data_IF_958182463071
#
_entry.id   IF_958182463071
#
_cell.length_a   1.000
_cell.length_b   1.000
_cell.length_c   1.000
_cell.angle_alpha   90.00
_cell.angle_beta   90.00
_cell.angle_gamma   90.00
#
_symmetry.space_group_name_H-M   'P 1'
#
loop_
_entity.id
_entity.type
_entity.pdbx_description
1 polymer ?
#
# COMPACT_ATOMS: atom_id res chain seq x y z
N UNK A 1 -24.89 -16.87 3.27
CA UNK A 1 -25.38 -16.67 1.98
C UNK A 1 -24.59 -16.54 0.67
N UNK A 2 -23.23 -15.92 0.95
CA UNK A 2 -22.33 -16.05 -0.77
C UNK A 2 -22.10 -17.44 -0.85
N UNK A 3 -21.62 -18.17 -0.30
CA UNK A 3 -20.93 -19.23 -0.49
C UNK A 3 -21.91 -19.81 -1.41
N UNK A 4 -23.12 -20.28 -0.91
CA UNK A 4 -24.24 -20.96 -1.28
C UNK A 4 -24.70 -20.18 -2.88
N UNK A 5 -24.62 -18.67 -2.75
CA UNK A 5 -25.29 -18.32 -4.17
C UNK A 5 -23.94 -18.53 -4.82
N UNK A 6 -22.73 -18.26 -4.84
CA UNK A 6 -21.81 -18.70 -5.37
C UNK A 6 -21.90 -19.60 -6.51
N UNK A 7 -21.65 -21.28 -5.24
CA UNK A 7 -22.28 -22.34 -5.79
C UNK A 7 -23.32 -22.65 -6.93
N UNK A 8 -24.77 -21.60 -6.30
CA UNK A 8 -25.36 -21.82 -7.19
C UNK A 8 -25.68 -21.25 -8.88
N UNK A 9 -24.87 -20.31 -8.65
CA UNK A 9 -24.34 -19.26 -9.98
C UNK A 9 -23.85 -20.16 -10.83
N UNK A 10 -22.49 -21.04 -10.21
CA UNK A 10 -21.02 -21.74 -10.81
C UNK A 10 -22.06 -23.03 -11.45
N UNK A 11 -23.36 -23.08 -10.58
CA UNK A 11 -23.92 -24.77 -11.11
C UNK A 11 -25.09 -23.95 -11.81
N UNK A 12 -25.11 -23.01 -12.27
CA UNK A 12 -26.39 -22.68 -13.31
C UNK A 12 -26.03 -22.02 -14.64
N UNK A 13 -24.54 -21.86 -14.12
CA UNK A 13 -24.35 -21.16 -15.80
C UNK A 13 -22.70 -22.50 -16.03
N UNK A 14 -22.93 -23.27 -15.97
CA UNK A 14 -21.58 -24.28 -15.83
C UNK A 14 -21.03 -24.30 -17.20
N UNK A 15 -21.56 -23.88 -18.83
CA UNK A 15 -20.88 -23.91 -19.87
C UNK A 15 -19.90 -22.69 -19.91
N UNK A 16 -20.02 -22.13 -19.20
CA UNK A 16 -19.48 -20.99 -18.88
C UNK A 16 -17.91 -21.47 -18.05
N UNK A 17 -17.81 -22.12 -17.33
CA UNK A 17 -17.20 -23.02 -16.75
C UNK A 17 -16.33 -24.10 -16.54
N UNK A 18 -17.19 -24.65 -18.06
CA UNK A 18 -16.58 -26.21 -18.55
C UNK A 18 -14.94 -25.93 -19.34
N UNK A 19 -14.13 -25.43 -18.36
CA UNK A 19 -12.55 -25.86 -18.60
C UNK A 19 -11.74 -27.14 -18.60
N UNK A 20 -10.41 -26.87 -19.09
CA UNK A 20 -9.83 -27.67 -19.24
C UNK A 20 -9.34 -28.47 -18.21
N UNK A 21 -9.85 -29.58 -17.64
CA UNK A 21 -9.23 -29.95 -16.13
C UNK A 21 -7.44 -30.18 -16.09
N UNK A 22 -7.44 -29.67 -15.37
CA UNK A 22 -5.69 -29.26 -14.78
C UNK A 22 -5.74 -30.80 -13.61
N UNK A 23 -4.40 -30.89 -13.76
CA UNK A 23 -4.09 -31.97 -12.15
C UNK A 23 -4.25 -31.35 -10.96
N UNK A 24 -3.94 -29.91 -10.56
CA UNK A 24 -3.71 -29.32 -9.83
C UNK A 24 -5.06 -28.23 -10.10
N UNK A 25 -6.11 -27.97 -9.47
CA UNK A 25 -7.03 -26.83 -9.94
C UNK A 25 -6.41 -25.68 -8.90
N UNK A 26 -6.98 -24.55 -10.09
CA UNK A 26 -6.46 -23.11 -9.55
C UNK A 26 -7.44 -22.64 -8.03
N UNK A 27 -6.56 -21.88 -7.57
CA UNK A 27 -7.19 -21.48 -5.64
C UNK A 27 -7.34 -19.91 -6.10
N UNK A 28 -9.11 -19.54 -5.27
CA UNK A 28 -9.51 -18.87 -5.32
C UNK A 28 -9.25 -18.03 -3.81
N UNK A 29 -8.24 -17.35 -3.52
CA UNK A 29 -8.39 -16.64 -2.23
C UNK A 29 -9.14 -15.63 -1.86
N UNK A 30 -10.16 -15.48 -1.49
CA UNK A 30 -10.86 -14.06 -0.60
C UNK A 30 -9.96 -13.75 0.51
N UNK A 31 -10.28 -12.33 0.62
CA UNK A 31 -9.69 -11.90 1.92
C UNK A 31 -10.78 -10.33 1.83
N UNK A 32 -10.65 -10.47 3.14
CA UNK A 32 -11.07 -8.33 3.59
C UNK A 32 -10.38 -7.47 4.30
N UNK A 33 -10.07 -6.36 3.77
CA UNK A 33 -9.34 -5.46 4.39
C UNK A 33 -9.46 -5.36 5.95
N UNK A 34 -10.33 -5.09 5.87
CA UNK A 34 -10.42 -5.31 7.95
C UNK A 34 -9.50 -5.94 8.40
N UNK A 35 -9.27 -7.27 7.91
CA UNK A 35 -8.03 -8.16 8.24
C UNK A 35 -6.40 -7.31 8.73
N UNK A 36 -6.22 -6.09 7.44
CA UNK A 36 -5.30 -5.59 7.52
C UNK A 36 -4.91 -3.85 7.28
N UNK A 37 -6.01 -3.44 8.19
CA UNK A 37 -6.26 -1.81 8.13
C UNK A 37 -4.31 -1.10 8.47
N UNK A 38 -3.03 -1.92 8.33
CA UNK A 38 -1.92 -1.28 8.68
C UNK A 38 -1.60 -0.45 7.27
N UNK A 39 -1.44 -1.77 6.45
CA UNK A 39 -1.01 -1.58 5.20
C UNK A 39 -1.12 -0.34 4.54
N UNK A 40 -2.35 -0.32 4.30
CA UNK A 40 -2.95 1.11 3.28
C UNK A 40 -2.62 2.62 4.41
N UNK A 41 -2.25 2.06 5.93
CA UNK A 41 -2.28 3.52 6.24
C UNK A 41 -0.19 3.93 6.27
N UNK A 42 0.58 3.25 5.75
CA UNK A 42 2.03 2.99 5.93
C UNK A 42 2.36 4.20 4.55
N UNK A 43 3.56 5.45 4.83
CA UNK A 43 3.94 5.84 3.58
C UNK A 43 4.53 4.94 2.31
N UNK A 44 4.91 5.07 1.09
CA UNK A 44 5.64 4.13 0.62
C UNK A 44 6.66 4.10 0.15
N UNK A 45 7.80 3.76 -0.16
CA UNK A 45 9.17 3.67 -0.82
C UNK A 45 9.49 3.38 -2.34
N UNK A 46 8.43 2.54 -2.74
CA UNK A 46 8.77 1.86 -4.12
C UNK A 46 8.35 2.62 -5.44
N UNK A 47 8.29 3.08 -6.46
CA UNK A 47 7.89 3.68 -7.43
C UNK A 47 6.74 4.01 -7.56
N UNK A 48 6.32 3.22 -8.06
CA UNK A 48 4.38 3.05 -7.76
C UNK A 48 3.46 3.09 -7.10
N UNK A 49 3.95 2.78 -5.53
CA UNK A 49 3.22 3.03 -4.51
C UNK A 49 3.28 4.09 -4.01
N UNK A 50 4.78 4.69 -3.87
CA UNK A 50 5.04 6.17 -3.29
C UNK A 50 4.08 7.27 -4.50
N UNK A 51 4.05 7.19 -5.97
CA UNK A 51 3.58 7.90 -6.81
C UNK A 51 2.13 7.67 -6.45
N UNK A 52 1.50 7.08 -6.18
CA UNK A 52 0.14 6.63 -5.77
C UNK A 52 -0.47 6.97 -4.43
N UNK A 53 0.72 6.92 -3.68
CA UNK A 53 0.34 7.49 -2.27
C UNK A 53 0.51 9.30 -1.64
N UNK A 54 1.66 9.98 -2.83
CA UNK A 54 1.82 11.11 -2.70
C UNK A 54 0.61 11.70 -3.68
N UNK A 55 0.81 11.86 -5.38
CA UNK A 55 0.45 12.19 -6.70
C UNK A 55 -0.82 11.96 -6.66
N UNK A 56 -1.18 10.34 -6.43
CA UNK A 56 -2.88 9.45 -6.46
C UNK A 56 -2.57 9.29 -8.07
N UNK A 57 -2.43 7.92 -8.48
CA UNK A 57 -2.95 7.26 -9.78
C UNK A 57 -4.51 6.81 -10.21
N UNK A 58 -4.86 7.12 -10.50
CA UNK A 58 -6.15 6.83 -10.91
C UNK A 58 -6.12 6.69 -12.89
N UNK A 59 -6.34 5.49 -13.30
CA UNK A 59 -6.22 4.98 -14.31
C UNK A 59 -4.99 5.07 -15.29
N UNK A 60 -4.17 4.64 -14.57
CA UNK A 60 -2.66 5.18 -15.15
C UNK A 60 -2.17 6.33 -15.03
N UNK A 61 -2.85 7.77 -14.83
CA UNK A 61 -2.43 8.76 -14.77
C UNK A 61 -2.12 9.58 -13.60
N UNK A 62 -1.42 10.75 -13.54
CA UNK A 62 -1.64 11.10 -12.53
C UNK A 62 -2.00 12.99 -12.71
N UNK A 63 -1.92 13.87 -11.56
CA UNK A 63 -2.34 15.13 -11.70
C UNK A 63 -1.06 16.10 -11.25
N UNK A 64 -0.55 16.65 -12.10
CA UNK A 64 0.52 17.66 -11.79
C UNK A 64 0.68 19.19 -11.40
N UNK A 65 -0.97 19.41 -11.97
CA UNK A 65 -1.43 20.71 -12.16
C UNK A 65 -1.22 21.56 -10.54
N UNK A 66 -0.93 21.44 -9.77
CA UNK A 66 -0.44 22.00 -8.80
C UNK A 66 0.76 22.03 -8.37
N UNK A 67 1.95 21.55 -8.79
CA UNK A 67 3.18 21.19 -9.09
C UNK A 67 3.36 22.87 -9.46
N UNK A 68 4.68 23.78 -8.75
CA UNK A 68 4.52 24.80 -9.10
C UNK A 68 5.48 25.00 -10.10
N UNK A 69 5.37 25.47 -11.33
CA UNK A 69 5.81 26.08 -12.28
C UNK A 69 5.79 24.86 -13.47
N UNK A 70 4.87 24.09 -13.07
CA UNK A 70 4.74 23.01 -14.33
C UNK A 70 4.00 23.37 -15.46
N UNK A 71 4.61 22.85 -16.71
CA UNK A 71 4.54 23.33 -17.96
C UNK A 71 3.03 22.76 -18.47
N UNK A 72 2.30 23.18 -19.33
CA UNK A 72 0.66 23.04 -19.80
C UNK A 72 0.98 21.14 -19.97
N UNK A 73 2.57 21.21 -20.66
CA UNK A 73 2.29 19.05 -20.89
C UNK A 73 2.46 18.19 -20.31
N UNK A 74 2.71 18.92 -19.46
CA UNK A 74 2.75 17.99 -17.76
C UNK A 74 2.04 17.98 -16.77
N UNK A 75 0.57 18.98 -17.01
CA UNK A 75 -0.62 18.83 -16.16
C UNK A 75 -1.08 17.51 -15.84
N UNK A 76 -1.00 16.49 -16.81
CA UNK A 76 -1.58 15.28 -16.89
C UNK A 76 -0.44 14.39 -17.27
N UNK A 77 0.19 13.38 -16.63
CA UNK A 77 1.03 12.51 -16.79
C UNK A 77 0.35 10.89 -16.82
N UNK A 78 0.98 10.63 -17.93
CA UNK A 78 0.56 8.59 -17.82
C UNK A 78 1.35 7.68 -17.78
N UNK A 79 1.57 7.15 -16.80
CA UNK A 79 2.06 6.02 -16.16
C UNK A 79 2.20 4.21 -16.37
N UNK A 80 2.32 4.36 -17.43
CA UNK A 80 1.95 2.73 -18.24
C UNK A 80 3.36 1.72 -18.09
N UNK A 81 3.24 0.66 -17.69
CA UNK A 81 4.63 -0.35 -17.89
C UNK A 81 4.71 -0.89 -19.13
N UNK A 82 3.33 -0.97 -19.85
CA UNK A 82 3.03 -1.41 -20.95
C UNK A 82 3.97 -0.80 -21.93
N UNK A 83 3.40 0.45 -21.94
CA UNK A 83 3.82 1.52 -23.12
C UNK A 83 5.29 2.51 -22.66
N UNK A 84 5.52 2.03 -21.03
CA UNK A 84 6.85 3.27 -20.71
C UNK A 84 8.27 2.03 -19.90
N UNK A 85 8.83 1.93 -20.76
CA UNK A 85 10.68 0.61 -20.22
C UNK A 85 10.88 1.28 -19.33
N UNK A 86 11.40 2.93 -19.04
CA UNK A 86 11.69 3.26 -17.72
C UNK A 86 11.07 3.33 -16.85
N UNK A 87 9.72 2.99 -16.65
CA UNK A 87 8.78 2.97 -15.52
C UNK A 87 8.64 1.44 -15.18
N UNK A 88 8.55 0.71 -16.52
CA UNK A 88 8.50 -1.04 -15.69
C UNK A 88 9.91 -1.25 -15.22
N UNK A 89 11.06 -0.95 -15.68
CA UNK A 89 12.08 -1.40 -14.76
C UNK A 89 11.86 -0.76 -13.54
N UNK A 90 11.37 -0.12 -13.49
CA UNK A 90 11.74 1.05 -12.23
C UNK A 90 10.31 0.67 -11.03
N UNK A 91 9.83 0.19 -11.49
CA UNK A 91 8.01 0.43 -10.87
C UNK A 91 8.18 0.02 -9.23
N UNK A 92 8.96 -1.10 -9.11
CA UNK A 92 9.25 -1.73 -7.23
C UNK A 92 10.75 -1.45 -7.45
N UNK A 93 11.09 -0.20 -8.06
CA UNK A 93 12.90 -0.25 -7.07
C UNK A 93 12.45 0.86 -5.40
N UNK A 94 13.08 1.01 -4.64
CA UNK A 94 13.06 1.89 -3.97
C UNK A 94 13.65 3.36 -4.29
N UNK A 95 13.14 4.50 -3.58
CA UNK A 95 13.28 5.48 -3.70
C UNK A 95 14.64 6.42 -4.05
N UNK A 96 15.47 5.89 -3.17
CA UNK A 96 17.05 5.78 -3.34
C UNK A 96 18.01 5.10 -4.64
N UNK A 97 17.25 4.20 -4.90
CA UNK A 97 17.48 3.59 -6.30
C UNK A 97 17.03 4.56 -7.57
N UNK A 98 15.53 4.46 -7.78
CA UNK A 98 15.18 5.20 -8.67
C UNK A 98 15.73 6.86 -8.47
N UNK A 99 16.13 7.77 -7.54
CA UNK A 99 16.66 8.87 -7.68
C UNK A 99 18.12 8.49 -8.30
N UNK A 100 19.01 7.54 -8.28
CA UNK A 100 20.34 7.29 -8.88
C UNK A 100 19.93 6.81 -10.40
N UNK A 101 18.97 6.03 -10.79
CA UNK A 101 18.49 5.73 -12.19
C UNK A 101 17.78 7.03 -13.05
N UNK A 102 17.18 7.77 -12.28
CA UNK A 102 16.88 9.15 -13.06
C UNK A 102 18.20 10.24 -13.32
N UNK A 103 18.97 10.22 -12.19
CA UNK A 103 20.70 10.57 -12.80
C UNK A 103 20.93 9.94 -13.76
N UNK A 104 21.17 8.62 -14.41
CA UNK A 104 22.41 8.19 -15.20
C UNK A 104 20.89 8.13 -16.64
N UNK A 105 19.68 7.73 -16.48
CA UNK A 105 18.60 8.68 -17.84
C UNK A 105 19.20 9.90 -17.95
N UNK A 106 19.42 11.10 -17.01
CA UNK A 106 19.57 12.17 -17.66
C UNK A 106 21.48 12.36 -18.14
N UNK A 107 22.33 11.41 -17.62
CA UNK A 107 23.46 11.67 -18.01
C UNK A 107 23.19 11.19 -19.58
N UNK A 108 23.01 9.80 -19.55
CA UNK A 108 22.76 8.83 -20.91
C UNK A 108 21.96 10.07 -22.22
N UNK A 109 21.34 11.03 -21.62
CA UNK A 109 20.11 11.89 -22.52
C UNK A 109 21.64 12.85 -22.91
N UNK A 110 22.15 13.80 -22.17
CA UNK A 110 23.30 14.13 -22.36
C UNK A 110 24.78 13.64 -23.15
N UNK A 111 24.82 12.41 -22.97
CA UNK A 111 26.04 11.58 -23.64
C UNK A 111 25.67 11.59 -24.98
N UNK A 112 23.88 11.04 -25.55
CA UNK A 112 23.11 10.85 -26.69
C UNK A 112 23.51 12.52 -27.87
N UNK A 113 23.48 13.40 -27.40
CA UNK A 113 23.24 14.44 -27.86
C UNK A 113 24.55 15.11 -28.64
N UNK A 114 24.14 15.55 -29.86
CA UNK A 114 25.58 16.24 -30.66
C UNK A 114 26.56 16.76 -29.83
N UNK A 115 27.21 16.82 -30.08
CA UNK A 115 29.06 17.10 -29.90
C UNK A 115 28.95 18.74 -30.03
N UNK A 116 29.26 19.58 -28.79
CA UNK A 116 28.96 20.72 -29.18
C UNK A 116 27.94 21.82 -29.18
N UNK A 117 27.15 21.20 -28.33
CA UNK A 117 25.83 22.27 -27.72
C UNK A 117 26.46 22.92 -26.30
N UNK A 118 25.32 23.36 -25.60
CA UNK A 118 25.29 23.60 -24.23
C UNK A 118 24.69 22.42 -23.46
N UNK A 119 25.32 22.46 -22.49
CA UNK A 119 24.65 21.60 -21.58
C UNK A 119 23.11 21.37 -21.29
N UNK A 120 22.16 20.60 -21.48
CA UNK A 120 21.13 20.85 -20.87
C UNK A 120 20.85 20.80 -19.10
N UNK A 121 20.34 21.23 -18.41
CA UNK A 121 20.20 21.43 -17.13
C UNK A 121 18.60 21.50 -16.82
N UNK A 122 17.62 21.93 -17.46
CA UNK A 122 16.59 22.48 -17.23
C UNK A 122 15.33 21.68 -18.37
N UNK A 123 14.35 21.43 -17.48
CA UNK A 123 13.13 20.78 -18.59
C UNK A 123 13.08 21.91 -19.96
N UNK A 124 13.24 22.91 -19.78
CA UNK A 124 12.90 24.11 -20.78
C UNK A 124 13.81 24.18 -21.31
N UNK A 125 15.50 23.34 -21.51
CA UNK A 125 16.69 23.50 -22.71
C UNK A 125 16.34 22.26 -23.14
N UNK A 126 15.47 20.98 -22.24
CA UNK A 126 15.30 19.96 -23.16
C UNK A 126 14.32 20.37 -24.10
N UNK A 127 13.22 20.84 -23.92
CA UNK A 127 11.91 21.11 -24.66
C UNK A 127 12.64 21.97 -26.37
N UNK A 128 13.40 22.94 -25.65
CA UNK A 128 14.24 23.82 -26.98
C UNK A 128 15.24 22.83 -27.54
N UNK A 129 15.60 21.81 -26.91
CA UNK A 129 16.40 20.72 -28.03
C UNK A 129 15.41 20.40 -28.58
N UNK A 130 14.56 19.52 -28.43
CA UNK A 130 13.48 18.40 -28.94
C UNK A 130 13.19 19.45 -30.32
N UNK A 131 12.86 20.66 -30.14
CA UNK A 131 12.16 21.14 -31.69
C UNK A 131 13.61 21.21 -32.44
N UNK A 132 14.59 21.38 -32.35
CA UNK A 132 15.72 21.21 -33.33
C UNK A 132 16.06 19.89 -33.62
N UNK A 133 15.77 19.00 -32.34
CA UNK A 133 15.69 17.40 -33.12
C UNK A 133 15.30 16.90 -32.64
N UNK A 134 13.91 16.64 -33.38
CA UNK A 134 12.71 15.80 -33.35
C UNK A 134 13.32 14.53 -33.44
N UNK A 135 14.11 13.33 -33.73
CA UNK A 135 14.99 12.42 -33.67
C UNK A 135 14.81 11.70 -31.53
N UNK A 136 15.00 12.72 -31.11
CA UNK A 136 15.17 12.77 -29.59
C UNK A 136 13.58 13.05 -28.74
N UNK A 137 12.67 13.11 -29.53
CA UNK A 137 11.20 13.08 -28.59
C UNK A 137 11.31 12.81 -27.73
N UNK A 138 11.05 11.25 -28.07
CA UNK A 138 10.89 9.83 -27.59
C UNK A 138 11.34 9.69 -26.10
N UNK A 139 12.96 10.01 -25.91
CA UNK A 139 14.10 9.69 -25.21
C UNK A 139 13.71 10.69 -24.26
N UNK A 140 13.82 12.21 -24.79
CA UNK A 140 13.37 13.85 -24.10
C UNK A 140 11.76 13.61 -23.45
N UNK A 141 10.57 12.98 -23.94
CA UNK A 141 9.40 13.19 -23.54
C UNK A 141 9.76 11.63 -21.92
N UNK A 142 10.26 10.76 -22.19
CA UNK A 142 10.83 10.02 -21.01
C UNK A 142 11.56 10.76 -19.89
N UNK A 143 12.53 11.27 -20.28
CA UNK A 143 13.33 12.16 -19.06
C UNK A 143 12.56 13.20 -18.45
N UNK A 144 11.76 13.67 -19.40
CA UNK A 144 10.74 14.96 -18.72
C UNK A 144 10.11 14.67 -18.04
N UNK A 145 9.46 13.60 -18.36
CA UNK A 145 8.66 12.70 -17.39
C UNK A 145 8.81 12.42 -16.01
N UNK A 146 9.61 11.99 -15.99
CA UNK A 146 10.06 10.81 -14.95
C UNK A 146 10.97 12.08 -13.89
N UNK A 147 11.61 12.81 -14.09
CA UNK A 147 12.52 13.85 -13.83
C UNK A 147 11.59 14.79 -13.00
N UNK A 148 10.62 14.95 -13.73
CA UNK A 148 9.46 15.92 -13.28
C UNK A 148 8.59 15.35 -12.23
N UNK A 149 8.07 14.09 -12.28
CA UNK A 149 7.39 13.11 -11.24
C UNK A 149 8.67 12.89 -9.64
N UNK A 150 9.46 12.56 -10.05
CA UNK A 150 10.50 11.98 -9.21
C UNK A 150 11.09 13.34 -8.52
N UNK A 151 11.39 14.20 -9.21
CA UNK A 151 11.19 15.75 -8.55
C UNK A 151 10.15 16.54 -7.94
N UNK A 152 9.04 16.49 -7.73
CA UNK A 152 7.80 16.60 -7.17
C UNK A 152 7.81 15.62 -5.78
N UNK A 153 7.93 14.48 -5.73
CA UNK A 153 8.18 13.42 -4.81
C UNK A 153 9.28 13.70 -4.08
N UNK A 154 10.21 13.91 -4.49
CA UNK A 154 11.16 14.66 -3.67
C UNK A 154 10.47 15.58 -2.61
N UNK A 155 10.37 16.87 -3.23
CA UNK A 155 9.61 17.90 -2.81
C UNK A 155 8.63 17.63 -2.28
N UNK A 156 7.43 16.85 -1.99
CA UNK A 156 6.96 16.41 -1.10
C UNK A 156 7.29 15.44 -0.23
N UNK A 157 8.33 15.05 -0.06
CA UNK A 157 9.42 14.20 1.21
C UNK A 157 9.91 15.25 1.89
N UNK A 158 10.94 16.35 1.09
CA UNK A 158 11.67 17.56 1.92
C UNK A 158 10.09 18.36 2.44
N UNK A 159 8.60 18.80 2.27
CA UNK A 159 8.00 19.60 2.37
C UNK A 159 7.41 18.94 3.49
N UNK A 160 6.77 17.66 3.49
CA UNK A 160 6.26 17.12 4.76
C UNK A 160 6.88 16.24 5.86
N UNK A 161 8.16 16.50 5.41
CA UNK A 161 9.18 15.63 6.63
C UNK A 161 9.05 14.07 6.31
N UNK A 162 8.57 13.27 5.52
CA UNK A 162 7.96 12.05 5.46
C UNK A 162 9.14 11.24 5.81
N UNK A 163 10.22 11.57 5.70
CA UNK A 163 11.34 10.22 6.38
C UNK A 163 11.14 10.42 7.61
N UNK A 164 11.48 10.90 8.53
CA UNK A 164 11.01 11.67 10.21
C UNK A 164 9.46 10.39 10.17
N UNK A 165 8.31 11.04 9.56
CA UNK A 165 7.04 10.64 9.72
C UNK A 165 7.13 8.69 9.51
N UNK A 166 7.97 8.33 8.22
CA UNK A 166 7.86 7.19 7.82
C UNK A 166 8.67 6.08 8.93
N UNK A 167 9.88 6.71 9.74
CA UNK A 167 10.50 5.81 10.59
C UNK A 167 9.71 5.72 11.91
N UNK A 168 8.61 6.35 12.27
CA UNK A 168 7.99 6.26 13.33
C UNK A 168 6.76 5.39 13.10
N UNK A 169 5.96 5.22 11.25
CA UNK A 169 5.66 4.51 11.10
C UNK A 169 5.75 2.97 10.74
N UNK A 170 6.86 2.82 11.00
CA UNK A 170 7.89 1.59 10.57
C UNK A 170 7.70 1.09 11.82
N UNK A 171 7.68 1.61 13.26
CA UNK A 171 8.11 1.66 14.53
C UNK A 171 7.18 1.25 14.76
N UNK A 172 5.90 1.65 14.86
CA UNK A 172 4.42 1.52 14.96
C UNK A 172 4.71 -0.11 14.54
N UNK A 173 4.27 -0.29 12.83
CA UNK A 173 4.00 -1.01 12.69
C UNK A 173 4.34 -2.61 13.03
N UNK A 174 6.66 -2.60 12.95
CA UNK A 174 6.88 -3.62 13.07
C UNK A 174 7.72 -4.11 14.60
N UNK A 175 7.93 -3.00 15.78
CA UNK A 175 8.45 -3.10 16.40
C UNK A 175 7.41 -3.40 18.18
N UNK A 176 7.63 -3.98 18.57
CA UNK A 176 7.47 -4.18 20.24
C UNK A 176 7.84 -3.25 21.28
N UNK A 177 8.26 -1.90 21.00
CA UNK A 177 8.91 -1.04 22.06
C UNK A 177 7.63 0.00 22.10
N UNK A 178 6.67 -0.20 23.45
CA UNK A 178 5.82 1.15 23.53
C UNK A 178 6.03 2.01 24.54
N UNK A 179 7.67 1.74 24.88
CA UNK A 179 8.11 3.15 25.71
C UNK A 179 8.18 4.03 24.06
N UNK A 180 9.23 3.77 23.79
CA UNK A 180 9.46 4.21 22.69
C UNK A 180 8.84 4.93 21.57
N UNK A 181 8.15 3.81 21.39
CA UNK A 181 6.74 4.44 20.42
C UNK A 181 6.13 5.14 20.93
N UNK A 182 5.56 5.75 22.35
CA UNK A 182 4.65 6.85 22.56
C UNK A 182 5.66 8.37 22.51
N UNK A 183 6.87 8.02 22.98
CA UNK A 183 8.01 9.35 22.96
C UNK A 183 7.92 9.60 21.45
N UNK A 184 8.26 8.74 20.38
CA UNK A 184 8.08 9.05 18.85
C UNK A 184 6.89 9.78 18.49
N UNK A 185 5.67 9.01 17.93
CA UNK A 185 4.68 9.51 18.26
C UNK A 185 4.42 11.13 19.29
N UNK A 186 4.53 11.42 20.34
CA UNK A 186 4.50 12.72 21.01
C UNK A 186 5.45 13.87 20.44
N UNK A 187 6.87 13.25 20.09
CA UNK A 187 7.17 14.19 19.87
C UNK A 187 7.31 14.53 18.56
N UNK A 188 6.60 13.88 17.63
CA UNK A 188 5.94 14.40 15.88
C UNK A 188 4.80 15.24 16.44
N UNK A 189 4.43 14.54 16.88
CA UNK A 189 2.73 15.67 17.49
C UNK A 189 3.33 17.27 17.84
N UNK A 190 4.26 17.27 18.75
CA UNK A 190 4.76 18.60 19.07
C UNK A 190 5.49 19.80 17.69
N UNK A 191 5.89 18.81 16.73
CA UNK A 191 6.53 19.16 15.50
C UNK A 191 5.16 20.40 14.55
N UNK A 192 4.95 21.25 14.52
CA UNK A 192 4.11 22.56 13.95
C UNK A 192 3.88 21.95 12.38
N UNK A 193 5.50 21.52 11.61
CA UNK A 193 5.00 21.23 10.04
C UNK A 193 4.73 19.89 10.12
N UNK A 194 4.28 19.46 10.68
CA UNK A 194 3.50 17.76 10.39
C UNK A 194 2.08 18.64 10.02
N UNK A 195 1.69 17.99 9.02
CA UNK A 195 0.28 17.81 8.69
C UNK A 195 -0.78 17.57 9.41
N UNK A 196 -2.35 17.40 9.29
CA UNK A 196 -3.19 16.86 9.87
C UNK A 196 -3.26 15.48 9.82
N UNK A 197 -2.98 15.04 8.56
CA UNK A 197 -3.24 13.86 8.30
C UNK A 197 -2.05 12.78 8.63
N UNK A 198 -1.23 13.18 8.62
CA UNK A 198 0.19 12.53 8.93
C UNK A 198 0.22 12.53 10.34
N UNK A 199 -0.38 13.56 10.98
CA UNK A 199 -0.37 13.71 12.81
C UNK A 199 -1.82 12.29 13.17
N UNK A 200 -3.02 12.62 12.54
CA UNK A 200 -4.20 11.88 12.81
C UNK A 200 -3.52 10.12 12.31
N UNK A 201 -2.33 9.70 10.97
CA UNK A 201 -2.32 8.81 10.59
C UNK A 201 -1.11 8.17 11.60
N UNK A 202 -0.23 8.49 12.15
CA UNK A 202 0.41 8.41 13.42
C UNK A 202 -0.45 7.67 14.72
N UNK A 203 -1.36 8.21 15.21
CA UNK A 203 -1.86 7.86 15.95
C UNK A 203 -2.83 7.11 15.86
N UNK A 204 -3.63 6.73 14.27
CA UNK A 204 -4.45 5.29 14.21
C UNK A 204 -3.41 4.62 13.97
N UNK A 205 -1.93 4.54 13.29
CA UNK A 205 -1.17 3.20 13.83
C UNK A 205 -1.16 2.49 15.11
N UNK A 206 -0.61 3.69 15.99
CA UNK A 206 -0.87 3.28 17.22
C UNK A 206 -1.61 2.99 18.17
N UNK A 207 -3.11 3.19 17.69
CA UNK A 207 -4.20 3.04 18.45
C UNK A 207 -4.68 1.59 17.88
N UNK A 208 -4.10 1.27 16.13
CA UNK A 208 -4.27 -0.13 15.83
C UNK A 208 -3.48 -1.05 16.74
N UNK A 209 -2.16 -0.43 17.03
CA UNK A 209 -1.21 -1.52 17.49
C UNK A 209 -1.18 -1.58 18.88
N UNK A 210 -1.76 -0.92 20.09
CA UNK A 210 -1.94 -1.06 21.19
C UNK A 210 -3.04 -0.97 21.77
N UNK A 211 -4.41 -0.76 21.08
CA UNK A 211 -5.33 -1.04 21.11
C UNK A 211 -5.76 -1.69 22.64
N UNK A 212 -5.43 -2.64 23.38
CA UNK A 212 -5.55 -3.39 24.75
C UNK A 212 -4.72 -3.15 25.38
N UNK A 213 -3.28 -2.20 25.03
CA UNK A 213 -2.10 -2.23 26.03
C UNK A 213 -2.41 -1.63 27.40
N UNK A 214 -2.26 -2.17 28.62
CA UNK A 214 -2.92 -1.38 29.95
C UNK A 214 -2.12 -0.12 29.83
N UNK A 215 -0.83 0.30 29.51
CA UNK A 215 -0.87 1.89 29.47
C UNK A 215 -1.24 2.47 28.00
N UNK A 216 -2.03 2.30 27.59
CA UNK A 216 -2.56 3.04 26.19
C UNK A 216 -2.68 4.52 26.46
N UNK A 217 -1.84 5.48 25.38
CA UNK A 217 -1.93 6.72 25.87
C UNK A 217 -2.63 7.19 25.05
N UNK A 218 -3.40 6.33 24.44
CA UNK A 218 -4.51 6.48 23.27
C UNK A 218 -5.49 8.11 23.60
N UNK A 219 -5.85 8.27 24.62
CA UNK A 219 -7.10 9.50 25.41
C UNK A 219 -5.76 10.66 25.29
N UNK A 220 -4.86 10.55 25.60
CA UNK A 220 -3.75 11.76 25.77
C UNK A 220 -3.63 12.44 24.30
N UNK A 221 -3.32 11.49 23.05
CA UNK A 221 -2.70 11.68 22.03
C UNK A 221 -4.04 12.17 21.23
N UNK A 222 -5.30 11.77 21.52
CA UNK A 222 -6.12 12.55 20.94
C UNK A 222 -6.32 13.96 21.27
N UNK A 223 -6.34 14.09 22.68
CA UNK A 223 -6.23 15.37 23.60
C UNK A 223 -5.12 16.41 22.76
N UNK A 224 -3.73 16.11 22.31
CA UNK A 224 -2.90 16.63 21.62
C UNK A 224 -2.82 17.09 20.44
N UNK A 225 -3.84 16.01 19.56
CA UNK A 225 -4.51 16.59 18.24
C UNK A 225 -5.48 17.32 18.28
N UNK A 226 -6.34 17.13 19.43
CA UNK A 226 -7.43 18.73 19.62
C UNK A 226 -6.50 19.56 19.25
N UNK A 227 -5.48 19.86 20.87
CA UNK A 227 -4.88 20.81 20.53
C UNK A 227 -4.25 21.42 20.01
N UNK A 228 -3.55 20.68 18.50
CA UNK A 228 -3.07 20.85 17.88
C UNK A 228 -3.73 21.91 16.62
N UNK A 229 -5.23 22.20 17.11
CA UNK A 229 -6.33 22.04 16.21
C UNK A 229 -6.67 21.18 15.03
N UNK A 230 -6.15 20.48 15.06
CA UNK A 230 -6.76 18.95 13.78
C UNK A 230 -8.21 18.80 13.89
N UNK A 231 -8.98 18.65 12.46
CA UNK A 231 -10.04 18.76 12.43
C UNK A 231 -10.91 18.07 12.95
N UNK A 232 -12.21 17.94 13.74
CA UNK A 232 -12.92 16.73 14.39
C UNK A 232 -13.23 16.15 13.46
N UNK A 233 -13.36 16.39 11.76
CA UNK A 233 -13.36 15.27 11.11
C UNK A 233 -12.54 14.44 11.07
N UNK A 234 -11.09 14.84 10.88
CA UNK A 234 -9.96 13.91 10.99
C UNK A 234 -9.67 13.33 12.34
N UNK A 235 -9.76 13.86 13.40
CA UNK A 235 -10.06 13.05 14.52
C UNK A 235 -10.95 11.89 14.71
N UNK A 236 -12.14 12.15 14.23
CA UNK A 236 -13.20 10.63 13.99
C UNK A 236 -12.66 9.58 13.22
N UNK A 237 -11.65 10.23 12.10
CA UNK A 237 -11.46 8.93 11.48
C UNK A 237 -10.46 7.73 12.69
N UNK A 238 -9.79 8.40 13.39
CA UNK A 238 -8.91 7.52 14.53
C UNK A 238 -10.07 6.22 15.16
N UNK A 239 -11.43 6.63 15.42
CA UNK A 239 -12.26 5.90 15.75
C UNK A 239 -12.46 4.87 14.94
N UNK A 240 -12.91 5.28 13.72
CA UNK A 240 -12.82 4.92 12.46
C UNK A 240 -12.33 3.86 11.95
N UNK A 241 -11.17 4.07 11.94
CA UNK A 241 -10.02 2.83 11.62
C UNK A 241 -9.92 2.01 12.32
N UNK A 242 -10.43 2.05 14.12
CA UNK A 242 -10.53 1.12 15.30
C UNK A 242 -11.82 -0.01 15.08
N UNK A 243 -12.67 0.97 14.51
CA UNK A 243 -13.90 0.20 14.39
C UNK A 243 -13.76 -0.87 13.13
N UNK A 244 -13.28 -0.02 12.49
CA UNK A 244 -13.31 -0.96 11.17
C UNK A 244 -12.27 -2.05 11.47
N UNK A 245 -11.00 -1.75 11.60
CA UNK A 245 -10.10 -2.84 11.47
C UNK A 245 -9.44 -3.01 12.64
N UNK A 246 -10.08 -2.92 13.87
CA UNK A 246 -9.64 -3.25 15.39
C UNK A 246 -9.39 -5.03 15.70
N UNK A 247 -8.94 -5.14 16.70
CA UNK A 247 -8.84 -6.27 17.33
C UNK A 247 -10.32 -7.19 17.67
N UNK A 248 -11.43 -6.92 17.74
CA UNK A 248 -12.71 -7.12 17.50
C UNK A 248 -13.23 -7.59 16.23
N UNK A 249 -12.80 -6.92 14.74
CA UNK A 249 -13.19 -7.42 13.57
C UNK A 249 -11.78 -8.49 13.47
N UNK A 250 -10.96 -8.32 13.31
CA UNK A 250 -10.18 -8.94 12.59
C UNK A 250 -10.24 -10.44 13.22
N UNK A 251 -9.84 -11.00 12.29
CA UNK A 251 -9.75 -12.84 12.10
C UNK A 251 -8.91 -12.89 12.49
N UNK A 252 -7.42 -12.22 12.51
CA UNK A 252 -6.38 -12.91 12.44
C UNK A 252 -5.54 -12.03 13.44
N UNK A 253 -4.75 -12.10 13.96
CA UNK A 253 -4.01 -11.43 14.61
C UNK A 253 -2.64 -10.72 13.36
N UNK A 254 -3.18 -9.38 13.38
CA UNK A 254 -2.72 -8.34 12.46
C UNK A 254 -1.29 -8.07 12.78
N UNK A 255 -0.73 -8.16 13.86
CA UNK A 255 0.60 -7.79 14.33
C UNK A 255 1.10 -8.79 15.05
N UNK A 256 1.47 -9.93 14.01
CA UNK A 256 2.13 -11.75 14.84
C UNK A 256 3.03 -11.39 15.70
N UNK A 257 3.20 -11.72 17.05
CA UNK A 257 4.51 -11.22 17.75
C UNK A 257 5.28 -12.79 16.92
N UNK A 258 6.28 -11.69 16.04
CA UNK A 258 6.95 -12.78 15.25
C UNK A 258 8.01 -12.69 16.50
N UNK A 259 8.30 -13.92 16.81
CA UNK A 259 9.71 -14.16 17.66
C UNK A 259 10.77 -13.50 17.25
N UNK A 260 11.80 -12.80 18.19
CA UNK A 260 13.26 -12.37 17.85
C UNK A 260 14.01 -13.07 16.57
N UNK A 261 13.46 -14.18 16.52
CA UNK A 261 14.30 -15.29 15.74
C UNK A 261 14.04 -15.03 14.23
N UNK A 262 12.35 -15.56 13.83
CA UNK A 262 12.09 -14.48 12.53
C UNK A 262 11.91 -13.22 12.11
N UNK A 263 12.08 -12.22 13.06
CA UNK A 263 12.89 -11.28 12.71
C UNK A 263 14.35 -11.42 12.36
N UNK A 264 15.36 -11.46 12.42
CA UNK A 264 16.37 -11.81 12.45
C UNK A 264 16.52 -12.59 10.98
N UNK A 265 15.60 -14.05 10.64
CA UNK A 265 15.53 -14.49 9.12
C UNK A 265 15.18 -13.28 8.40
N UNK A 266 13.97 -12.90 8.84
CA UNK A 266 13.91 -11.69 7.82
C UNK A 266 14.83 -10.45 7.21
N UNK A 267 15.56 -10.16 8.01
CA UNK A 267 16.62 -9.82 8.22
C UNK A 267 17.70 -10.02 7.26
N UNK A 268 18.41 -11.64 6.98
CA UNK A 268 18.78 -11.83 6.78
C UNK A 268 18.69 -12.25 5.18
N UNK A 269 16.89 -12.14 4.58
CA UNK A 269 16.50 -12.75 3.59
C UNK A 269 16.67 -11.33 2.20
N UNK A 270 16.91 -10.28 2.35
CA UNK A 270 17.22 -9.08 1.84
C UNK A 270 18.08 -9.05 0.92
N UNK A 271 18.51 -9.95 0.05
CA UNK A 271 19.55 -9.56 -1.20
C UNK A 271 19.45 -8.82 -1.54
N UNK A 272 20.85 -8.17 -1.09
CA UNK A 272 21.77 -7.14 -1.53
C UNK A 272 21.25 -5.60 -0.65
N UNK A 273 22.07 -5.60 0.63
CA UNK A 273 23.32 -4.82 0.78
C UNK A 273 22.74 -3.47 1.13
N UNK A 274 21.60 -2.75 1.95
CA UNK A 274 21.42 -1.76 2.92
C UNK A 274 20.59 -2.02 3.43
N UNK A 275 19.73 -1.72 5.09
CA UNK A 275 18.82 -1.90 5.93
C UNK A 275 17.89 -0.83 5.38
N UNK A 276 17.11 -0.87 5.32
CA UNK A 276 16.07 0.50 4.58
C UNK A 276 15.06 0.20 5.91
N UNK A 277 15.54 1.14 7.21
CA UNK A 277 14.32 1.78 8.10
C UNK A 277 13.17 2.07 7.65
N UNK A 278 12.81 2.55 6.47
CA UNK A 278 11.66 3.01 5.73
C UNK A 278 10.61 1.83 4.74
N UNK A 279 11.36 0.45 4.84
CA UNK A 279 10.64 -0.73 4.01
C UNK A 279 10.71 -1.87 5.13
N UNK A 280 10.92 -1.60 6.32
CA UNK A 280 10.26 -2.63 7.32
C UNK A 280 9.18 -3.83 7.21
N UNK A 281 8.13 -3.36 7.23
CA UNK A 281 6.96 -3.48 7.12
C UNK A 281 6.56 -4.74 5.98
N UNK A 282 5.59 -5.92 6.32
CA UNK A 282 5.56 -6.52 5.21
C UNK A 282 3.73 -6.79 5.21
N UNK A 283 3.22 -6.67 4.31
CA UNK A 283 1.51 -7.07 4.10
C UNK A 283 1.63 -8.20 4.92
N UNK A 284 -0.01 -8.55 5.63
CA UNK A 284 -0.25 -9.56 6.07
C UNK A 284 -0.66 -10.56 5.04
N UNK A 285 -0.96 -10.35 3.78
CA UNK A 285 -0.79 -11.06 2.71
C UNK A 285 0.32 -11.67 2.17
N UNK A 286 1.45 -11.43 2.72
CA UNK A 286 2.83 -11.92 2.18
C UNK A 286 2.71 -13.43 3.44
N UNK A 287 2.37 -13.49 4.44
CA UNK A 287 2.57 -14.53 5.44
C UNK A 287 0.97 -15.43 5.17
N UNK A 288 0.16 -14.68 4.92
CA UNK A 288 -1.03 -15.48 4.37
C UNK A 288 -0.86 -16.78 2.96
N UNK A 289 -0.18 -15.89 1.67
CA UNK A 289 0.23 -16.69 0.82
C UNK A 289 1.44 -17.60 0.98
N UNK A 290 2.58 -17.48 1.75
CA UNK A 290 3.63 -18.16 2.12
C UNK A 290 3.17 -19.75 2.66
N UNK A 291 2.50 -19.08 3.81
CA UNK A 291 1.75 -20.52 4.79
C UNK A 291 0.66 -21.20 3.66
N UNK A 292 -0.28 -20.80 2.69
CA UNK A 292 -1.11 -21.20 1.64
C UNK A 292 0.00 -21.97 0.73
N UNK A 293 0.80 -21.60 -0.12
CA UNK A 293 2.07 -22.16 -0.59
C UNK A 293 2.51 -23.65 0.16
N UNK A 294 3.05 -23.33 1.04
CA UNK A 294 3.73 -24.46 1.91
C UNK A 294 2.67 -25.33 2.55
N UNK A 295 1.05 -25.20 2.25
CA UNK A 295 0.48 -26.18 2.78
C UNK A 295 0.64 -25.80 4.44
N UNK A 296 0.30 -24.52 4.98
CA UNK A 296 0.09 -24.41 6.47
C UNK A 296 -0.96 -23.95 6.87
N UNK A 297 -1.29 -22.90 5.74
CA UNK A 297 -2.28 -22.37 6.32
C UNK A 297 -3.62 -22.88 7.05
N UNK A 298 -4.38 -22.76 8.10
CA UNK A 298 -5.04 -23.48 8.80
C UNK A 298 -6.79 -23.10 7.82
N UNK A 299 -7.09 -24.33 8.00
CA UNK A 299 -8.47 -24.47 7.67
C UNK A 299 -9.55 -24.29 8.31
N UNK A 300 -9.26 -23.83 9.35
CA UNK A 300 -10.49 -23.05 10.74
C UNK A 300 -10.59 -21.20 10.25
N UNK A 301 -9.06 -20.83 9.70
CA UNK A 301 -9.35 -19.72 9.54
C UNK A 301 -9.87 -19.27 7.89
N UNK A 302 -9.28 -20.16 6.99
CA UNK A 302 -9.37 -20.48 5.66
C UNK A 302 -10.02 -21.55 5.20
N UNK A 303 -11.36 -21.54 5.41
CA UNK A 303 -12.16 -22.62 5.05
C UNK A 303 -12.21 -22.80 3.52
N UNK A 304 -12.53 -24.02 3.18
CA UNK A 304 -12.52 -24.40 1.53
C UNK A 304 -14.35 -24.05 1.11
N UNK A 305 -14.88 -24.05 0.31
CA UNK A 305 -16.07 -23.63 -0.07
C UNK A 305 -16.41 -25.15 -1.37
N UNK A 306 -16.88 -26.45 -0.38
CA UNK A 306 -17.29 -27.39 -1.05
C UNK A 306 -16.66 -28.54 -0.23
N UNK A 307 -16.79 -29.99 -0.51
CA UNK A 307 -16.04 -31.44 0.11
C UNK A 307 -14.87 -31.60 -0.38
N UNK A 308 -14.39 -30.46 -0.64
CA UNK A 308 -12.79 -30.93 -1.46
C UNK A 308 -12.10 -30.00 -0.70
N UNK A 309 -10.70 -30.00 -0.42
CA UNK A 309 -10.06 -30.02 0.11
C UNK A 309 -8.44 -29.55 -0.85
N UNK A 310 -7.37 -29.05 -1.28
CA UNK A 310 -6.70 -29.14 -2.22
C UNK A 310 -5.62 -29.70 -1.12
N UNK A 311 -4.95 -30.68 -1.79
CA UNK A 311 -3.69 -31.72 -1.17
C UNK A 311 -2.25 -31.05 -1.33
N UNK A 312 -2.31 -31.04 -2.86
CA UNK A 312 -1.24 -30.76 -3.97
C UNK A 312 -0.73 -29.42 -3.17
N UNK A 313 0.56 -28.44 -3.43
CA UNK A 313 0.66 -27.39 -3.19
C UNK A 313 0.13 -26.29 -4.82
N UNK A 314 -0.79 -25.59 -4.65
CA UNK A 314 -1.28 -24.60 -5.28
C UNK A 314 -0.33 -23.85 -6.35
N UNK A 315 -0.66 -24.31 -7.99
CA UNK A 315 0.28 -23.71 -8.86
C UNK A 315 -0.51 -22.21 -8.96
N UNK A 316 -1.60 -21.90 -9.47
CA UNK A 316 -2.07 -20.68 -9.52
C UNK A 316 -3.49 -20.52 -8.69
N UNK A 317 -3.02 -19.12 -8.00
CA UNK A 317 -3.86 -18.56 -7.12
C UNK A 317 -4.16 -17.12 -7.61
N UNK A 318 -5.90 -17.23 -7.46
CA UNK A 318 -6.23 -15.48 -7.67
C UNK A 318 -6.90 -15.04 -6.07
N UNK A 319 -6.35 -14.48 -5.60
CA UNK A 319 -6.55 -13.05 -4.35
C UNK A 319 -7.33 -12.04 -4.61
N UNK A 320 -8.80 -12.23 -4.47
CA UNK A 320 -9.47 -10.98 -4.27
C UNK A 320 -9.72 -10.39 -2.53
N UNK A 321 -8.96 -9.04 -2.77
CA UNK A 321 -9.18 -8.45 -1.66
C UNK A 321 -10.68 -7.25 -1.35
N UNK A 322 -11.62 -7.93 -1.01
CA UNK A 322 -12.65 -7.03 -0.16
C UNK A 322 -12.29 -5.59 0.45
N UNK A 323 -13.05 -4.66 0.16
CA UNK A 323 -12.31 -3.43 0.48
C UNK A 323 -10.90 -3.31 0.05
N UNK A 324 -10.69 -3.27 -0.97
CA UNK A 324 -9.28 -2.94 -2.13
C UNK A 324 -8.02 -3.39 -1.91
N UNK A 325 -6.95 -3.46 -2.81
CA UNK A 325 -6.28 -4.26 -2.84
C UNK A 325 -5.02 -2.97 -2.81
N UNK A 326 -3.58 -3.14 -2.56
CA UNK A 326 -2.71 -1.60 -2.59
C UNK A 326 -1.53 -2.52 -3.28
N UNK A 327 -0.82 -1.04 -3.57
CA UNK A 327 0.50 -1.24 -4.45
C UNK A 327 1.92 -1.80 -3.59
N UNK A 328 1.87 -2.13 -2.55
CA UNK A 328 2.55 -2.68 -1.28
C UNK A 328 2.51 -4.16 -1.68
N UNK A 329 1.17 -4.51 -1.27
CA UNK A 329 0.54 -5.78 -1.81
C UNK A 329 0.84 -6.18 -3.02
N UNK A 330 0.92 -5.35 -3.83
CA UNK A 330 1.05 -6.02 -5.32
C UNK A 330 2.48 -6.27 -5.27
N UNK A 331 3.41 -5.71 -5.21
CA UNK A 331 4.91 -5.67 -5.18
C UNK A 331 5.55 -6.95 -4.13
N UNK A 332 4.49 -7.41 -3.17
CA UNK A 332 4.36 -8.76 -2.50
C UNK A 332 3.86 -9.81 -3.44
N UNK A 333 3.49 -9.42 -4.26
CA UNK A 333 3.19 -10.45 -5.10
C UNK A 333 3.97 -10.61 -6.37
N UNK A 334 4.27 -9.77 -6.28
CA UNK A 334 5.39 -9.66 -7.81
C UNK A 334 6.58 -10.74 -7.12
N UNK A 335 7.04 -9.92 -6.00
CA UNK A 335 8.05 -10.91 -5.10
C UNK A 335 7.80 -12.40 -5.25
N UNK A 336 6.54 -12.99 -4.93
CA UNK A 336 6.25 -13.94 -4.36
C UNK A 336 6.51 -15.07 -5.69
N UNK A 337 5.58 -14.41 -7.02
CA UNK A 337 5.81 -14.79 -8.66
C UNK A 337 7.29 -14.83 -8.68
N UNK A 338 8.35 -14.11 -8.42
CA UNK A 338 9.32 -14.38 -8.94
C UNK A 338 10.68 -15.10 -8.42
N UNK A 339 10.40 -15.29 -6.96
CA UNK A 339 10.92 -16.62 -6.13
C UNK A 339 9.85 -17.28 -5.68
N UNK A 340 9.54 -18.05 -6.39
CA UNK A 340 8.54 -19.05 -6.08
C UNK A 340 7.94 -19.67 -7.58
N UNK A 341 8.96 -20.31 -8.08
CA UNK A 341 8.94 -21.37 -9.44
C UNK A 341 7.93 -22.21 -9.05
N UNK A 342 6.99 -22.31 -10.60
CA UNK A 342 5.72 -23.25 -10.04
C UNK A 342 4.32 -22.82 -9.52
N UNK A 343 4.76 -21.27 -9.06
CA UNK A 343 3.27 -20.50 -8.30
C UNK A 343 3.28 -19.16 -9.38
N UNK A 344 1.71 -19.16 -9.29
CA UNK A 344 1.32 -18.02 -10.11
C UNK A 344 0.40 -17.25 -9.32
N UNK A 345 0.91 -15.83 -9.09
CA UNK A 345 -0.48 -15.39 -8.15
C UNK A 345 -0.86 -14.25 -8.88
N UNK A 346 -2.11 -14.04 -9.05
CA UNK A 346 -2.90 -12.35 -9.51
C UNK A 346 -3.63 -12.04 -8.53
N UNK A 347 -3.41 -11.03 -7.93
CA UNK A 347 -4.24 -9.73 -7.15
C UNK A 347 -5.10 -9.15 -7.80
N UNK A 348 -6.87 -8.90 -7.04
CA UNK A 348 -7.60 -8.03 -7.46
C UNK A 348 -7.99 -7.98 -5.89
N UNK A 349 -8.53 -6.71 -6.35
CA UNK A 349 -9.74 -6.50 -5.42
C UNK A 349 -10.66 -5.47 -5.74
N UNK A 350 -11.66 -4.84 -4.78
CA UNK A 350 -12.67 -3.89 -5.33
C UNK A 350 -12.10 -2.35 -6.07
N UNK A 351 -10.88 -1.93 -5.29
CA UNK A 351 -10.10 -0.94 -5.75
C UNK A 351 -8.31 -1.44 -5.37
N UNK A 352 -7.96 -0.22 -5.85
CA UNK A 352 -6.30 0.07 -5.36
C UNK A 352 -6.02 1.28 -4.05
N UNK A 353 -6.07 1.01 -3.30
CA UNK A 353 -6.02 2.20 -2.36
C UNK A 353 -4.63 2.78 -2.05
N UNK A 354 -4.51 4.04 -1.53
CA UNK A 354 -3.53 4.97 -1.07
C UNK A 354 -4.20 5.02 0.38
N UNK A 355 -3.33 5.84 1.42
CA UNK A 355 -3.95 6.17 2.36
C UNK A 355 -5.28 6.85 2.64
N UNK A 356 -5.29 8.04 1.34
CA UNK A 356 -6.28 8.86 1.60
C UNK A 356 -7.71 8.55 1.01
N UNK A 357 -7.53 7.98 -0.05
CA UNK A 357 -8.71 6.37 -0.65
C UNK A 357 -9.28 5.33 0.50
N UNK A 358 -8.44 4.87 1.08
CA UNK A 358 -8.99 3.81 2.11
C UNK A 358 -9.57 4.32 3.73
N UNK A 359 -9.12 5.53 4.02
CA UNK A 359 -9.85 6.61 4.98
C UNK A 359 -11.06 6.85 4.36
N UNK A 360 -11.39 7.57 3.53
CA UNK A 360 -12.70 7.68 2.90
C UNK A 360 -13.97 6.27 2.64
N UNK A 361 -13.41 5.42 2.52
CA UNK A 361 -14.08 3.99 2.79
C UNK A 361 -14.26 3.54 4.15
N UNK A 362 -12.99 3.50 4.92
CA UNK A 362 -13.53 3.13 6.16
C UNK A 362 -14.44 4.36 6.80
N UNK A 363 -14.60 5.41 6.50
CA UNK A 363 -15.34 6.58 7.35
C UNK A 363 -16.64 5.96 6.69
N UNK A 364 -17.38 6.04 5.46
CA UNK A 364 -18.23 5.34 5.59
C UNK A 364 -18.76 4.22 5.43
N UNK A 365 -18.02 3.37 5.58
CA UNK A 365 -18.38 2.06 6.51
C UNK A 365 -18.61 2.29 7.77
N UNK A 366 -18.12 2.84 8.45
CA UNK A 366 -18.28 3.28 9.92
C UNK A 366 -19.36 4.40 10.16
N UNK A 367 -20.15 4.83 9.18
CA UNK A 367 -20.73 6.00 9.23
C UNK A 367 -22.50 5.69 9.73
N UNK A 368 -22.19 4.32 9.81
CA UNK A 368 -23.69 4.17 9.98
C UNK A 368 -24.24 3.59 11.28
N UNK A 369 -22.81 3.05 12.09
CA UNK A 369 -22.76 2.08 13.27
C UNK A 369 -22.91 2.49 14.26
N UNK A 370 -23.47 4.18 14.50
CA UNK A 370 -23.88 4.97 15.56
C UNK A 370 -25.20 4.60 16.00
N UNK A 371 -25.99 3.75 15.23
CA UNK A 371 -27.60 4.40 14.91
C UNK A 371 -28.06 2.58 14.66
N UNK A 372 -27.29 1.90 15.26
CA UNK A 372 -27.86 0.05 15.35
C UNK A 372 -28.57 0.24 16.78
N UNK A 373 -29.68 -0.57 17.16
CA UNK A 373 -30.30 -0.20 18.45
C UNK A 373 -29.87 -1.51 19.01
N UNK A 374 -29.16 -1.66 20.10
CA UNK A 374 -28.86 -2.37 20.74
C UNK A 374 -30.07 -3.66 21.16
N UNK A 375 -30.33 -4.52 20.21
CA UNK A 375 -31.36 -5.24 19.97
C UNK A 375 -31.59 -5.90 21.76
N UNK A 376 -32.56 -5.39 22.08
CA UNK A 376 -32.67 -5.60 24.24
C UNK A 376 -33.59 -6.71 23.20
N UNK A 377 -32.85 -8.45 23.22
CA UNK A 377 -33.76 -9.73 23.40
C UNK A 377 -33.67 -9.57 24.46
N UNK A 378 -35.18 -8.99 25.07
CA UNK A 378 -36.06 -9.76 26.17
C UNK A 378 -36.92 -11.06 25.28
N UNK A 379 -37.03 -12.09 25.51
CA UNK A 379 -37.83 -13.15 25.58
C UNK A 379 -39.06 -12.67 26.45
N UNK A 380 -40.00 -11.79 26.40
CA UNK A 380 -41.26 -11.82 26.60
C UNK A 380 -41.77 -13.24 26.33
N UNK A 381 -42.12 -14.64 27.06
CA UNK A 381 -43.07 -15.38 27.62
C UNK A 381 -44.50 -15.23 27.57
N UNK A 382 -45.42 -14.91 26.65
CA UNK A 382 -46.29 -14.91 26.96
C UNK A 382 -47.53 -15.83 26.23
N UNK A 383 -48.16 -16.67 26.86
CA UNK A 383 -48.89 -17.66 26.77
C UNK A 383 -49.15 -18.81 25.38
#
# INVERSE_FOLDING_TARGET
>A
DFSLTTFQIITKEYELFDFRKTEVPPLLLILDRSDDAITPLLNQWTYQAMVHELLGLNNNRIDLSRVPGISKDLREVVLSAENDEFYANNLYLNFGEIGTNIKNLMEDFQRKRPKGQQKLESISDMKAFVDNYPQFKKMSGTVSKHVTVVGELSRLVSERQLMEVSEVEQELACQNDHSSAQQSVRRLLQNPRLSELDAVRLVMLYALRYERHSSSILPSLMDELSRRGVSERHRRMVQSVVEYGGKRVRGSDLIALTDAVAITKQFFKGLKGVENVYTQHQPLLHDTLDQLIKGRLKDSQFPYLGASSLRDRPQDIIVFLIGGATYEEALTVYNLNRCTPGVRIVLGGSSIHNTKSFLEEVTLATAHGGDRPQGSGRHGNRR
#
